data_IF_649136327357
#
_entry.id   IF_649136327357
#
_cell.length_a   1.000
_cell.length_b   1.000
_cell.length_c   1.000
_cell.angle_alpha   90.00
_cell.angle_beta   90.00
_cell.angle_gamma   90.00
#
_symmetry.space_group_name_H-M   'P 1'
#
loop_
_entity.id
_entity.type
_entity.pdbx_description
1 polymer ?
#
# COMPACT_ATOMS: atom_id res chain seq x y z
N UNK A 1 -1.70 -5.37 -16.33
CA UNK A 1 -0.78 -4.62 -16.32
C UNK A 1 -1.68 -3.57 -14.83
N UNK A 2 -0.48 -3.13 -14.59
CA UNK A 2 -0.46 -2.19 -13.45
C UNK A 2 -1.32 -1.11 -13.80
N UNK A 3 -1.79 -0.04 -13.06
CA UNK A 3 -1.69 1.46 -13.45
C UNK A 3 -0.42 2.57 -13.31
N UNK A 4 -0.33 2.94 -14.43
CA UNK A 4 0.51 3.55 -14.95
C UNK A 4 1.24 4.99 -13.72
N UNK A 5 2.71 4.77 -13.31
CA UNK A 5 2.74 5.91 -12.31
C UNK A 5 3.61 6.98 -13.65
N UNK A 6 3.50 8.15 -13.85
CA UNK A 6 4.49 8.97 -14.26
C UNK A 6 5.29 10.10 -13.29
N UNK A 7 6.70 9.67 -13.44
CA UNK A 7 7.48 10.57 -12.99
C UNK A 7 7.47 12.09 -13.44
N UNK A 8 6.79 13.07 -13.00
CA UNK A 8 6.73 14.24 -13.99
C UNK A 8 8.35 15.12 -14.04
N UNK A 9 9.19 14.52 -12.84
CA UNK A 9 10.30 15.61 -13.07
C UNK A 9 11.69 14.64 -13.91
N UNK A 10 11.60 13.03 -14.32
CA UNK A 10 12.22 12.99 -15.21
C UNK A 10 11.34 12.37 -16.81
N UNK A 11 10.24 12.67 -16.69
CA UNK A 11 9.30 12.35 -17.88
C UNK A 11 9.65 10.73 -17.74
N UNK A 12 9.32 10.02 -16.31
CA UNK A 12 9.27 8.81 -17.05
C UNK A 12 8.27 7.84 -16.28
N UNK A 13 7.43 6.69 -17.38
CA UNK A 13 6.43 6.06 -16.77
C UNK A 13 6.92 4.72 -16.49
N UNK A 14 6.41 4.15 -15.26
CA UNK A 14 6.81 3.18 -14.49
C UNK A 14 5.33 2.31 -14.92
N UNK A 15 5.20 1.04 -15.12
CA UNK A 15 4.20 0.46 -15.69
C UNK A 15 4.64 -1.85 -15.33
N UNK A 16 3.62 -2.38 -14.35
CA UNK A 16 4.18 -3.92 -13.92
C UNK A 16 3.03 -4.42 -15.23
N UNK A 17 3.53 -5.75 -15.01
CA UNK A 17 3.04 -6.35 -15.93
C UNK A 17 2.67 -7.98 -14.99
N UNK A 18 1.92 -9.18 -15.58
CA UNK A 18 1.26 -9.70 -15.35
C UNK A 18 2.58 -11.20 -14.64
N UNK A 19 3.64 -11.23 -15.03
CA UNK A 19 5.11 -11.60 -15.19
C UNK A 19 5.76 -11.51 -14.01
N UNK A 20 5.73 -10.11 -12.69
CA UNK A 20 6.10 -9.21 -12.01
C UNK A 20 7.34 -8.69 -12.34
N UNK A 21 7.73 -8.47 -13.72
CA UNK A 21 8.34 -7.07 -14.14
C UNK A 21 7.81 -6.15 -13.92
N UNK A 22 8.50 -5.25 -13.98
CA UNK A 22 8.44 -3.55 -13.91
C UNK A 22 9.09 -2.96 -15.45
N UNK A 23 8.35 -1.86 -16.05
CA UNK A 23 8.82 -1.67 -17.17
C UNK A 23 8.92 -0.24 -17.11
N UNK A 24 9.77 0.31 -17.81
CA UNK A 24 10.24 1.87 -17.96
C UNK A 24 9.78 2.18 -19.10
N UNK A 25 8.95 3.33 -19.27
CA UNK A 25 9.07 3.90 -20.53
C UNK A 25 9.33 5.79 -20.38
N UNK A 26 10.40 5.59 -21.07
CA UNK A 26 11.76 7.35 -21.17
C UNK A 26 10.35 8.09 -22.09
N UNK A 27 10.03 9.21 -21.70
CA UNK A 27 9.34 10.29 -22.51
C UNK A 27 10.26 11.33 -23.34
N UNK A 28 11.29 11.45 -22.90
CA UNK A 28 11.88 12.97 -23.16
C UNK A 28 13.68 12.42 -23.14
N UNK A 29 14.29 11.46 -22.43
CA UNK A 29 15.49 10.28 -22.40
C UNK A 29 16.01 9.61 -23.34
N UNK A 30 16.74 9.20 -24.05
CA UNK A 30 17.13 8.57 -24.79
C UNK A 30 17.28 6.86 -24.02
N UNK A 31 15.93 6.01 -24.63
CA UNK A 31 16.54 4.62 -23.98
C UNK A 31 17.60 4.05 -23.87
N UNK A 32 18.01 2.85 -23.02
CA UNK A 32 19.14 2.11 -23.29
C UNK A 32 19.51 1.78 -25.09
N UNK A 33 20.20 1.79 -25.19
CA UNK A 33 20.67 1.74 -27.08
C UNK A 33 20.63 2.71 -27.85
N UNK A 34 20.69 4.07 -27.50
CA UNK A 34 20.21 5.64 -28.16
C UNK A 34 18.51 5.53 -28.42
N UNK A 35 18.14 4.64 -28.70
CA UNK A 35 16.48 4.51 -29.12
C UNK A 35 16.11 5.99 -28.36
N UNK A 36 15.26 6.74 -29.51
CA UNK A 36 14.93 7.94 -29.61
C UNK A 36 13.15 7.60 -28.92
N UNK A 37 13.18 8.73 -27.77
CA UNK A 37 11.63 8.50 -26.98
C UNK A 37 10.64 8.97 -27.93
N UNK A 38 9.11 8.62 -27.65
CA UNK A 38 9.03 7.66 -26.23
C UNK A 38 9.22 6.45 -26.54
N UNK A 39 10.10 5.81 -25.75
CA UNK A 39 10.16 4.52 -26.05
C UNK A 39 10.11 3.74 -24.36
N UNK A 40 10.30 2.02 -25.00
CA UNK A 40 10.14 1.21 -23.42
C UNK A 40 11.43 0.75 -23.27
N UNK A 41 12.47 1.51 -22.27
CA UNK A 41 13.41 0.93 -21.67
C UNK A 41 14.05 -0.45 -21.88
N UNK A 42 14.92 -1.31 -22.47
CA UNK A 42 15.17 -2.65 -22.07
C UNK A 42 15.39 -3.47 -20.83
N UNK A 43 15.96 -1.75 -20.18
CA UNK A 43 15.78 -2.53 -18.59
C UNK A 43 14.69 -2.64 -17.85
N UNK A 44 14.56 -4.03 -17.04
CA UNK A 44 13.51 -4.16 -16.39
C UNK A 44 13.93 -4.36 -15.14
N UNK A 45 13.12 -3.98 -14.05
CA UNK A 45 12.96 -5.06 -12.53
C UNK A 45 11.77 -5.84 -12.53
N UNK A 46 12.78 -6.97 -12.32
CA UNK A 46 12.20 -8.47 -12.58
C UNK A 46 12.20 -8.85 -10.71
N UNK A 47 11.48 -9.11 -10.77
CA UNK A 47 10.30 -9.26 -9.18
C UNK A 47 10.63 -10.59 -9.17
N UNK A 48 9.91 -11.48 -8.42
CA UNK A 48 10.25 -13.31 -8.27
C UNK A 48 8.79 -13.66 -8.97
N UNK A 49 8.37 -13.58 -9.97
CA UNK A 49 7.25 -14.16 -11.08
C UNK A 49 6.03 -14.31 -10.96
N UNK A 50 5.65 -13.58 -9.92
CA UNK A 50 4.04 -13.12 -9.84
C UNK A 50 3.69 -12.00 -10.50
N UNK A 51 2.20 -12.11 -10.14
CA UNK A 51 1.82 -10.63 -11.19
C UNK A 51 1.96 -9.69 -10.22
N UNK A 52 2.28 -8.26 -10.60
CA UNK A 52 2.29 -6.80 -9.99
C UNK A 52 0.61 -6.16 -9.98
N UNK A 53 -0.13 -6.43 -8.92
CA UNK A 53 -1.11 -6.00 -8.86
C UNK A 53 -1.62 -4.34 -8.77
N UNK A 54 -0.85 -3.52 -8.20
CA UNK A 54 -0.67 -2.35 -8.24
C UNK A 54 0.71 -1.35 -8.86
N UNK A 55 0.38 -0.36 -9.16
CA UNK A 55 1.84 0.40 -10.18
C UNK A 55 2.46 0.79 -8.62
N UNK A 56 3.83 0.72 -9.20
CA UNK A 56 4.98 1.45 -7.55
C UNK A 56 4.82 3.24 -7.54
N UNK A 57 5.24 3.18 -5.84
CA UNK A 57 5.58 4.39 -5.41
C UNK A 57 6.55 4.74 -6.47
N UNK A 58 6.87 6.19 -6.42
CA UNK A 58 7.58 6.83 -7.15
C UNK A 58 8.00 8.15 -6.76
N UNK A 59 9.26 8.46 -5.52
CA UNK A 59 9.89 9.59 -5.61
C UNK A 59 11.18 10.70 -6.00
N UNK A 60 10.28 11.34 -7.41
CA UNK A 60 11.09 12.07 -8.18
C UNK A 60 11.86 12.58 -7.60
N UNK A 61 12.12 13.11 -5.83
CA UNK A 61 12.85 13.99 -5.63
C UNK A 61 14.24 13.05 -5.15
N UNK A 62 14.40 11.88 -5.02
CA UNK A 62 15.59 11.42 -4.62
C UNK A 62 15.78 10.10 -5.94
N UNK A 63 15.01 9.98 -6.42
CA UNK A 63 14.69 9.15 -8.00
C UNK A 63 15.37 8.03 -7.82
N UNK A 64 13.91 7.42 -6.58
CA UNK A 64 13.82 5.80 -6.31
C UNK A 64 12.20 5.26 -6.59
N UNK A 65 12.33 4.15 -7.39
CA UNK A 65 11.33 3.46 -7.24
C UNK A 65 10.99 2.60 -6.41
N UNK A 66 9.32 2.37 -5.98
CA UNK A 66 9.18 1.19 -4.82
C UNK A 66 8.44 0.51 -5.69
N UNK A 67 8.47 -1.09 -6.20
CA UNK A 67 7.29 -1.74 -6.47
C UNK A 67 7.20 -2.83 -5.46
N UNK A 68 6.01 -3.02 -5.74
CA UNK A 68 5.18 -4.07 -4.55
C UNK A 68 4.96 -5.38 -5.05
N UNK A 69 5.00 -6.67 -4.67
CA UNK A 69 4.66 -7.89 -5.19
C UNK A 69 4.58 -8.64 -3.95
N UNK A 70 3.28 -9.66 -4.28
CA UNK A 70 3.06 -10.70 -3.14
C UNK A 70 3.87 -11.83 -3.82
N UNK A 71 5.07 -12.52 -3.20
CA UNK A 71 6.01 -13.57 -3.63
C UNK A 71 4.99 -15.09 -3.85
N UNK A 72 5.99 -15.96 -4.77
CA UNK A 72 5.26 -17.85 -5.23
C UNK A 72 6.36 -18.56 -4.43
N UNK A 73 5.58 -19.40 -3.03
CA UNK A 73 6.26 -20.20 -3.02
C UNK A 73 7.19 -20.35 -1.92
N UNK A 74 7.99 -20.89 -0.18
CA UNK A 74 7.11 -22.25 -0.03
C UNK A 74 6.51 -22.15 1.27
N UNK A 75 5.25 -22.78 1.16
CA UNK A 75 4.06 -22.34 1.89
C UNK A 75 3.05 -21.52 1.30
N UNK A 76 1.89 -21.97 1.86
CA UNK A 76 0.50 -21.25 0.83
C UNK A 76 0.91 -19.48 0.74
N UNK A 77 1.75 -18.94 -0.11
CA UNK A 77 1.60 -17.90 -0.68
C UNK A 77 2.41 -16.79 -0.79
N UNK A 78 4.32 -17.54 -0.60
CA UNK A 78 5.30 -16.72 -0.85
C UNK A 78 5.13 -14.98 0.17
N UNK A 79 6.32 -14.83 0.70
CA UNK A 79 7.07 -13.31 0.78
C UNK A 79 5.84 -12.24 0.21
N UNK A 80 5.60 -11.01 1.16
CA UNK A 80 5.58 -10.03 0.56
C UNK A 80 7.00 -9.42 0.26
N UNK A 81 7.39 -8.75 -1.32
CA UNK A 81 8.60 -8.24 -1.21
C UNK A 81 8.52 -6.47 -1.60
N UNK A 82 8.79 -5.70 -1.11
CA UNK A 82 9.22 -4.23 -1.79
C UNK A 82 10.63 -4.31 -2.65
N UNK A 83 10.39 -3.81 -3.91
CA UNK A 83 11.61 -3.93 -4.25
C UNK A 83 11.78 -2.40 -4.56
N UNK A 84 13.31 -1.65 -4.10
CA UNK A 84 13.48 -0.23 -4.05
C UNK A 84 15.08 -0.23 -4.98
N UNK A 85 14.39 1.05 -5.89
CA UNK A 85 15.80 0.77 -7.14
C UNK A 85 15.59 2.53 -7.05
N UNK A 86 16.95 2.43 -8.10
CA UNK A 86 16.96 3.97 -8.90
C UNK A 86 15.81 3.83 -10.27
N UNK A 87 15.07 5.16 -10.46
CA UNK A 87 14.33 5.34 -11.62
C UNK A 87 15.11 4.64 -12.97
N UNK A 88 16.07 4.57 -13.18
CA UNK A 88 16.26 3.60 -14.17
C UNK A 88 17.09 1.90 -13.68
N UNK A 89 16.41 1.36 -12.61
CA UNK A 89 16.47 0.11 -11.97
C UNK A 89 17.64 0.25 -11.53
N UNK A 90 18.72 0.62 -11.40
CA UNK A 90 19.72 0.59 -10.73
C UNK A 90 19.80 0.66 -9.39
N UNK A 91 20.88 -0.24 -8.64
CA UNK A 91 20.71 -0.03 -7.42
C UNK A 91 19.59 -1.23 -6.42
N UNK A 92 19.10 -2.00 -7.00
CA UNK A 92 17.89 -2.30 -6.78
C UNK A 92 18.31 -3.05 -5.03
N UNK A 93 17.59 -2.98 -4.58
CA UNK A 93 17.69 -3.72 -2.87
C UNK A 93 16.11 -4.41 -2.37
N UNK A 94 16.11 -5.36 -2.06
CA UNK A 94 14.62 -6.17 -1.56
C UNK A 94 14.39 -6.32 -0.29
N UNK A 95 13.23 -5.93 0.37
CA UNK A 95 13.24 -6.50 1.41
C UNK A 95 11.53 -7.17 1.30
N UNK A 96 11.83 -8.35 2.19
CA UNK A 96 10.64 -9.06 2.45
C UNK A 96 9.68 -8.91 3.60
N UNK A 97 8.44 -8.78 3.78
CA UNK A 97 7.20 -8.79 4.57
C UNK A 97 6.52 -10.28 5.10
N UNK A 98 5.66 -10.28 5.83
CA UNK A 98 5.31 -11.50 6.31
C UNK A 98 4.19 -11.88 4.88
N UNK A 99 4.12 -13.07 4.82
CA UNK A 99 3.26 -13.66 3.59
C UNK A 99 2.31 -13.14 2.61
N UNK A 100 1.91 -13.53 1.57
CA UNK A 100 0.73 -12.91 0.92
C UNK A 100 -0.50 -13.70 1.42
N UNK A 101 -1.40 -13.50 1.76
CA UNK A 101 -2.83 -13.75 1.90
C UNK A 101 -3.79 -13.47 0.96
N UNK A 102 -4.98 -14.33 0.55
CA UNK A 102 -5.83 -13.85 -0.26
C UNK A 102 -5.52 -13.91 -1.77
N UNK A 103 -5.73 -13.02 -2.19
CA UNK A 103 -5.98 -12.39 -4.00
C UNK A 103 -5.27 -10.55 -3.60
N UNK A 104 -4.09 -10.37 -4.44
CA UNK A 104 -3.87 -9.15 -4.31
C UNK A 104 -2.39 -8.79 -3.47
N UNK A 105 -1.25 -8.30 -3.80
CA UNK A 105 -0.62 -7.64 -3.25
C UNK A 105 -0.19 -5.85 -3.03
N UNK A 106 -0.81 -5.34 -1.75
CA UNK A 106 -1.26 -4.03 -2.39
C UNK A 106 -0.10 -2.86 -2.11
N UNK A 107 -0.09 -1.79 -2.80
CA UNK A 107 0.59 -0.78 -2.18
C UNK A 107 0.55 -0.21 -0.73
N UNK A 108 2.12 -0.19 -0.37
CA UNK A 108 2.53 0.59 0.59
C UNK A 108 2.09 1.90 0.82
N UNK A 109 2.57 2.46 2.12
CA UNK A 109 2.64 4.34 2.30
C UNK A 109 3.69 4.46 3.10
N UNK A 110 4.35 5.32 2.89
CA UNK A 110 5.48 6.35 3.33
C UNK A 110 4.48 7.08 4.83
N UNK A 111 5.54 7.43 5.88
CA UNK A 111 4.90 8.66 6.67
C UNK A 111 5.80 10.01 5.75
N UNK A 112 5.03 10.88 6.45
CA UNK A 112 5.64 12.36 6.65
C UNK A 112 6.62 12.57 6.99
N UNK A 113 7.62 12.05 7.96
CA UNK A 113 8.74 12.22 7.91
C UNK A 113 9.75 11.59 7.04
N UNK A 114 9.33 10.54 6.00
CA UNK A 114 10.10 10.44 4.47
C UNK A 114 10.19 11.30 3.57
N UNK A 115 9.06 12.24 3.33
CA UNK A 115 8.86 13.22 2.23
C UNK A 115 9.94 14.68 2.81
N UNK A 116 9.56 15.16 4.44
CA UNK A 116 10.02 16.35 5.07
C UNK A 116 11.47 16.37 5.67
N UNK A 117 12.15 14.94 5.97
CA UNK A 117 13.29 14.58 6.06
C UNK A 117 13.08 14.92 7.51
N UNK A 118 11.81 15.29 8.53
CA UNK A 118 11.87 15.40 9.54
C UNK A 118 11.16 14.56 10.89
N UNK A 119 12.22 13.80 11.64
CA UNK A 119 11.48 12.58 12.25
C UNK A 119 12.06 11.14 11.41
N UNK A 120 11.80 10.02 11.80
CA UNK A 120 12.39 8.81 11.03
C UNK A 120 11.31 8.30 10.03
N UNK A 121 11.83 8.81 8.93
CA UNK A 121 11.05 7.99 8.00
C UNK A 121 10.73 6.28 7.88
N UNK A 122 10.12 5.99 7.53
CA UNK A 122 8.85 4.90 7.34
C UNK A 122 8.08 4.03 6.19
N UNK A 123 8.36 2.87 5.84
CA UNK A 123 7.75 2.67 5.03
C UNK A 123 6.84 1.74 5.61
N UNK A 124 5.27 1.70 5.19
CA UNK A 124 4.27 0.64 5.91
C UNK A 124 4.00 -0.42 4.58
N UNK A 125 3.76 -1.74 4.85
CA UNK A 125 3.42 -2.46 4.64
C UNK A 125 2.46 -3.60 4.80
N UNK A 126 1.53 -4.33 4.26
CA UNK A 126 0.64 -4.98 4.75
C UNK A 126 1.16 -6.37 4.42
N UNK A 127 1.37 -7.64 5.56
CA UNK A 127 1.45 -8.74 5.16
C UNK A 127 0.97 -9.67 6.13
N UNK A 128 1.03 -11.26 6.08
CA UNK A 128 0.30 -11.70 7.04
C UNK A 128 1.52 -12.11 8.77
N UNK A 129 1.14 -12.51 9.56
CA UNK A 129 1.81 -12.30 10.86
C UNK A 129 2.48 -13.45 11.03
N UNK A 130 2.01 -14.17 10.43
CA UNK A 130 2.78 -16.05 10.61
C UNK A 130 3.77 -16.21 9.55
N UNK A 131 5.36 -16.38 9.78
CA UNK A 131 6.29 -16.32 9.31
C UNK A 131 6.60 -17.75 8.42
N UNK A 132 6.57 -17.87 7.16
CA UNK A 132 6.93 -19.58 6.45
C UNK A 132 5.50 -20.16 5.89
N UNK A 133 4.60 -19.66 6.03
CA UNK A 133 3.38 -20.06 5.54
C UNK A 133 2.24 -20.74 6.76
N UNK A 134 1.55 -20.24 7.24
CA UNK A 134 0.13 -20.95 7.90
C UNK A 134 -0.98 -19.86 7.71
N UNK A 135 -2.47 -20.56 8.10
CA UNK A 135 -3.79 -19.72 8.61
C UNK A 135 -3.24 -18.50 9.26
N UNK A 136 -2.48 -17.30 9.15
CA UNK A 136 -2.34 -16.08 9.52
C UNK A 136 -3.50 -15.21 9.61
N UNK A 137 -3.24 -13.77 10.69
CA UNK A 137 -3.82 -12.53 9.88
C UNK A 137 -3.50 -12.04 9.04
N UNK A 138 -3.85 -10.75 8.48
CA UNK A 138 -3.46 -9.47 8.14
C UNK A 138 -2.84 -8.84 9.08
N UNK A 139 -1.78 -8.01 8.91
CA UNK A 139 -0.73 -7.58 9.86
C UNK A 139 -0.13 -6.32 8.88
N UNK A 140 0.36 -5.38 9.99
CA UNK A 140 1.02 -4.34 9.31
C UNK A 140 2.49 -4.23 9.90
N UNK A 141 3.17 -3.92 9.25
CA UNK A 141 4.59 -4.26 8.96
C UNK A 141 5.31 -3.13 8.70
N UNK A 142 6.65 -2.59 9.06
CA UNK A 142 7.02 -1.09 9.23
C UNK A 142 8.86 -1.93 8.53
N UNK A 143 9.33 -0.86 7.94
CA UNK A 143 10.67 -0.74 7.63
C UNK A 143 11.41 0.91 7.69
N UNK A 144 12.50 0.86 7.99
CA UNK A 144 12.75 2.23 8.06
C UNK A 144 14.00 2.21 6.20
N UNK A 145 14.93 3.61 6.72
CA UNK A 145 15.63 3.95 6.24
C UNK A 145 17.15 4.25 6.46
N UNK A 146 18.14 3.84 5.72
CA UNK A 146 19.52 4.42 5.64
C UNK A 146 19.62 5.41 4.49
N UNK A 147 20.19 6.85 5.00
CA UNK A 147 19.78 7.43 3.66
C UNK A 147 18.94 7.19 3.26
N UNK A 148 19.01 7.00 1.38
CA UNK A 148 17.70 6.63 0.66
C UNK A 148 18.04 5.30 0.65
N UNK A 149 18.40 4.62 1.45
CA UNK A 149 18.16 3.22 0.55
C UNK A 149 16.88 2.57 1.80
N UNK A 150 16.11 1.80 1.17
CA UNK A 150 15.08 0.81 2.20
C UNK A 150 16.06 -0.05 3.21
N UNK A 151 15.85 0.11 4.20
CA UNK A 151 16.56 -1.40 5.09
C UNK A 151 15.96 -2.34 4.56
N UNK A 152 16.83 -3.42 4.86
CA UNK A 152 16.42 -4.73 4.09
C UNK A 152 16.87 -6.02 5.05
N UNK A 153 17.86 -5.51 6.29
CA UNK A 153 17.68 -6.49 7.05
C UNK A 153 17.11 -5.88 8.64
N UNK A 154 17.16 -7.20 9.18
CA UNK A 154 15.62 -7.13 10.53
C UNK A 154 14.44 -6.96 9.43
N UNK A 155 14.04 -7.30 8.49
CA UNK A 155 12.28 -7.32 8.26
C UNK A 155 11.97 -9.05 7.89
N UNK A 156 13.47 -9.76 7.97
CA UNK A 156 13.08 -11.10 7.78
C UNK A 156 12.97 -11.73 9.09
N UNK A 157 11.65 -11.56 9.71
CA UNK A 157 11.31 -11.75 10.82
C UNK A 157 10.47 -10.83 11.35
N UNK A 158 9.35 -11.38 12.85
CA UNK A 158 8.22 -10.52 12.69
C UNK A 158 8.59 -9.57 13.92
N UNK A 159 8.72 -8.45 13.15
CA UNK A 159 8.03 -7.10 13.33
C UNK A 159 7.06 -7.21 12.85
N UNK A 160 5.69 -7.19 13.09
CA UNK A 160 4.60 -7.42 13.14
C UNK A 160 4.15 -6.34 14.11
N UNK A 161 3.45 -4.98 13.66
CA UNK A 161 3.35 -4.00 14.71
C UNK A 161 1.81 -3.97 15.12
N UNK A 162 1.38 -4.82 14.25
CA UNK A 162 -0.34 -4.75 14.79
C UNK A 162 -1.28 -6.04 13.91
N UNK A 163 -1.92 -6.65 14.30
CA UNK A 163 -3.02 -7.43 13.73
C UNK A 163 -4.21 -6.75 13.37
N UNK A 164 -4.53 -6.36 11.80
CA UNK A 164 -5.64 -5.74 11.17
C UNK A 164 -6.73 -6.50 10.61
N UNK A 165 -6.65 -7.76 11.44
CA UNK A 165 -7.98 -8.52 11.29
C UNK A 165 -8.15 -9.67 12.52
N UNK A 166 -9.15 -10.08 13.09
CA UNK A 166 -9.35 -10.93 13.74
C UNK A 166 -9.63 -12.38 12.98
N UNK A 167 -9.53 -12.39 12.14
CA UNK A 167 -9.53 -13.78 11.36
C UNK A 167 -8.12 -14.70 10.15
N UNK A 168 -8.47 -15.46 9.96
CA UNK A 168 -7.43 -15.90 8.61
C UNK A 168 -7.54 -15.68 7.24
N UNK A 169 -6.45 -15.34 6.63
CA UNK A 169 -6.65 -15.38 5.25
C UNK A 169 -7.72 -14.37 4.78
N UNK A 170 -7.46 -13.17 5.09
CA UNK A 170 -7.84 -11.50 5.04
C UNK A 170 -7.12 -10.95 4.15
N UNK A 171 -7.25 -10.56 2.53
CA UNK A 171 -6.55 -9.85 2.07
C UNK A 171 -6.34 -8.34 2.63
N UNK A 172 -5.27 -7.97 1.94
CA UNK A 172 -5.19 -6.30 2.68
C UNK A 172 -5.37 -5.83 1.35
N UNK A 173 -6.02 -4.27 1.73
CA UNK A 173 -6.05 -3.19 0.72
C UNK A 173 -4.64 -2.24 0.61
N UNK A 174 -4.95 -1.17 -0.60
CA UNK A 174 -3.69 -0.38 0.06
C UNK A 174 -3.87 0.39 0.69
N UNK A 175 -2.68 0.76 1.85
CA UNK A 175 -2.32 1.56 2.50
C UNK A 175 -2.52 2.99 2.32
N UNK A 176 -2.80 3.88 2.90
CA UNK A 176 -2.96 5.37 2.48
C UNK A 176 -2.76 5.91 3.92
N UNK A 177 -1.52 6.73 3.94
CA UNK A 177 -1.15 8.19 4.96
C UNK A 177 -2.07 9.35 4.88
N UNK A 178 -1.76 9.78 5.47
CA UNK A 178 -2.40 11.70 5.57
C UNK A 178 -1.93 12.18 6.92
N UNK A 179 -1.14 13.09 6.57
CA UNK A 179 -0.72 14.39 7.23
C UNK A 179 -1.88 15.09 7.59
N UNK A 180 -2.17 15.24 8.85
CA UNK A 180 -3.05 16.53 9.19
C UNK A 180 -1.97 17.49 10.25
N UNK A 181 -1.74 18.72 9.56
CA UNK A 181 -1.04 19.62 10.51
C UNK A 181 -1.78 20.50 11.69
N UNK A 182 -3.30 20.20 11.54
CA UNK A 182 -4.43 20.65 12.44
C UNK A 182 -4.95 20.11 13.97
N UNK A 183 -4.45 18.71 13.30
CA UNK A 183 -4.92 17.82 14.61
C UNK A 183 -3.64 17.82 15.32
N UNK A 184 -3.67 18.03 17.13
CA UNK A 184 -2.08 17.53 17.62
C UNK A 184 -1.45 18.22 17.30
N UNK A 185 -1.69 19.51 16.31
CA UNK A 185 0.04 20.11 16.42
C UNK A 185 0.81 19.25 15.22
N UNK A 186 0.34 18.36 14.48
CA UNK A 186 0.64 17.32 13.29
C UNK A 186 0.32 16.39 13.59
N UNK A 187 -0.79 15.37 13.08
CA UNK A 187 -0.93 13.97 13.18
C UNK A 187 -0.86 13.20 11.93
N UNK A 188 0.33 12.24 11.91
CA UNK A 188 0.19 11.39 10.64
C UNK A 188 -0.54 9.86 10.89
N UNK A 189 -1.74 10.08 9.84
CA UNK A 189 -2.81 9.42 9.99
C UNK A 189 -2.67 7.96 9.03
N UNK A 190 -2.79 6.83 9.37
CA UNK A 190 -2.53 5.39 8.51
C UNK A 190 -3.68 4.71 8.18
N UNK A 191 -4.35 4.96 7.26
CA UNK A 191 -5.36 4.43 6.81
C UNK A 191 -5.16 3.43 6.19
N UNK A 192 -6.07 1.65 6.93
CA UNK A 192 -5.63 0.19 6.18
C UNK A 192 -7.11 -0.25 6.31
N UNK A 193 -7.25 -1.15 5.24
CA UNK A 193 -8.75 -2.23 5.23
C UNK A 193 -8.00 -3.43 4.84
N UNK A 194 -8.47 -4.28 5.63
CA UNK A 194 -8.74 -5.84 5.50
C UNK A 194 -10.19 -5.97 4.66
N UNK A 195 -9.99 -6.99 3.76
CA UNK A 195 -11.28 -7.64 2.81
C UNK A 195 -12.22 -8.49 3.42
N UNK A 196 -11.68 -9.13 4.99
CA UNK A 196 -12.61 -9.90 5.97
C UNK A 196 -12.08 -10.13 7.58
N UNK A 197 -13.02 -10.52 7.74
CA UNK A 197 -12.69 -10.73 9.22
C UNK A 197 -12.19 -9.17 10.01
N UNK A 198 -12.88 -7.97 9.91
CA UNK A 198 -12.21 -6.98 10.68
C UNK A 198 -12.80 -7.59 12.38
N UNK A 199 -14.22 -7.98 12.14
CA UNK A 199 -14.28 -8.82 13.47
C UNK A 199 -14.43 -9.88 13.30
N UNK A 200 -14.24 -11.03 14.84
CA UNK A 200 -14.43 -12.09 14.52
C UNK A 200 -15.81 -12.74 13.72
N UNK A 201 -15.67 -13.13 13.19
CA UNK A 201 -16.89 -14.05 12.39
C UNK A 201 -17.59 -13.07 11.31
N UNK A 202 -16.71 -11.65 10.69
CA UNK A 202 -17.19 -10.79 10.00
C UNK A 202 -16.36 -11.56 8.98
N UNK A 203 -17.94 -11.46 7.60
CA UNK A 203 -17.54 -12.04 6.01
C UNK A 203 -16.84 -10.79 5.01
N UNK A 204 -17.40 -9.22 5.75
CA UNK A 204 -16.95 -8.18 5.19
C UNK A 204 -15.26 -7.77 5.90
N UNK A 205 -14.69 -7.17 4.79
CA UNK A 205 -13.64 -6.04 5.31
C UNK A 205 -14.45 -5.22 6.13
N UNK A 206 -12.94 -3.97 6.23
CA UNK A 206 -13.61 -2.83 7.19
C UNK A 206 -12.52 -2.13 6.80
N UNK A 207 -12.42 -0.35 6.96
CA UNK A 207 -11.60 0.35 6.99
C UNK A 207 -10.96 0.43 8.67
N UNK A 208 -9.88 1.07 9.04
CA UNK A 208 -9.22 1.56 10.06
C UNK A 208 -7.88 2.54 10.28
N UNK A 209 -7.93 3.22 11.09
CA UNK A 209 -7.57 4.54 11.30
C UNK A 209 -5.85 4.41 12.20
N UNK A 210 -5.06 5.11 12.18
CA UNK A 210 -3.82 4.80 12.98
C UNK A 210 -3.22 6.04 13.32
N UNK A 211 -3.17 6.31 14.53
CA UNK A 211 -1.92 7.60 14.57
C UNK A 211 -0.46 7.04 14.90
N UNK A 212 0.87 7.65 13.57
CA UNK A 212 1.59 7.31 13.35
C UNK A 212 2.73 7.99 13.68
N UNK A 213 2.29 9.06 14.23
CA UNK A 213 3.43 10.19 14.35
C UNK A 213 4.38 10.05 15.22
N UNK A 214 4.51 9.03 16.22
CA UNK A 214 5.50 8.73 17.09
C UNK A 214 6.28 7.44 16.65
N UNK A 215 5.78 6.91 15.51
CA UNK A 215 6.41 5.50 14.69
C UNK A 215 5.61 4.77 15.30
N UNK A 216 5.87 3.08 15.65
CA UNK A 216 4.66 2.06 15.53
C UNK A 216 3.31 2.11 16.37
N UNK A 217 2.34 1.77 15.45
CA UNK A 217 0.66 2.95 15.22
C UNK A 217 -0.05 2.37 16.61
N UNK A 218 -0.12 3.33 17.30
CA UNK A 218 -1.85 3.61 17.78
C UNK A 218 -3.18 3.47 17.21
N UNK A 219 -3.82 2.94 17.60
CA UNK A 219 -5.34 2.59 17.37
C UNK A 219 -6.08 3.88 17.69
N UNK A 220 -6.44 4.53 16.29
CA UNK A 220 -7.38 6.48 16.92
C UNK A 220 -8.70 5.83 16.75
N UNK A 221 -9.05 4.89 16.25
CA UNK A 221 -10.77 4.31 15.88
C UNK A 221 -10.62 2.88 15.75
N UNK A 222 -11.24 2.46 17.18
CA UNK A 222 -11.74 0.39 17.29
C UNK A 222 -12.94 0.28 16.31
N UNK A 223 -13.81 1.31 15.62
CA UNK A 223 -14.89 1.27 15.01
C UNK A 223 -14.49 0.96 13.56
N UNK A 224 -14.96 -0.22 13.03
CA UNK A 224 -14.95 -0.64 11.70
C UNK A 224 -15.99 0.04 10.70
N UNK A 225 -15.52 0.47 9.80
CA UNK A 225 -17.18 1.08 8.79
C UNK A 225 -16.73 -0.23 7.94
N UNK A 226 -17.68 -1.46 7.74
CA UNK A 226 -17.49 -2.27 6.99
C UNK A 226 -17.64 -2.32 5.28
N UNK A 227 -16.55 -3.10 5.02
CA UNK A 227 -16.45 -2.64 3.30
C UNK A 227 -16.71 -4.08 2.63
N UNK A 228 -17.19 -4.60 1.89
CA UNK A 228 -16.60 -5.63 1.08
C UNK A 228 -15.44 -5.98 0.50
N UNK A 229 -15.13 -6.69 0.37
CA UNK A 229 -13.33 -7.00 0.10
C UNK A 229 -12.45 -6.06 0.18
N UNK A 230 -12.84 -4.99 1.33
CA UNK A 230 -11.42 -3.78 2.04
C UNK A 230 -11.78 -2.72 0.22
N UNK A 231 -10.78 -1.77 0.67
CA UNK A 231 -10.89 -0.14 0.09
C UNK A 231 -9.92 -0.88 -1.17
N UNK A 232 -10.27 0.50 -2.36
CA UNK A 232 -9.13 0.91 -3.00
C UNK A 232 -8.24 1.72 -2.46
N UNK A 233 -7.69 2.14 -3.19
CA UNK A 233 -6.81 3.25 -2.22
C UNK A 233 -7.91 4.76 -1.74
N UNK A 234 -7.37 5.23 -0.93
CA UNK A 234 -7.83 6.25 0.08
C UNK A 234 -7.70 7.86 -0.52
N UNK A 235 -8.53 8.52 -0.90
CA UNK A 235 -8.29 10.03 -1.26
C UNK A 235 -9.12 10.84 -0.02
N UNK A 236 -8.02 11.87 0.80
CA UNK A 236 -8.69 12.58 1.45
C UNK A 236 -8.34 14.29 1.00
N UNK A 237 -9.99 15.09 0.77
CA UNK A 237 -10.36 16.08 0.48
C UNK A 237 -9.47 17.41 0.56
N UNK A 238 -8.82 17.52 2.18
CA UNK A 238 -8.68 18.02 3.07
C UNK A 238 -8.10 18.14 4.28
N UNK A 239 -6.91 19.07 4.52
CA UNK A 239 -6.58 18.79 5.99
C UNK A 239 -7.01 19.57 6.93
N UNK A 240 -8.32 19.11 7.99
CA UNK A 240 -8.83 20.56 8.69
C UNK A 240 -8.97 19.04 10.11
N UNK A 241 -9.32 20.25 11.47
CA UNK A 241 -9.86 19.84 12.88
C UNK A 241 -11.14 20.15 12.69
N UNK A 242 -11.74 20.64 11.42
CA UNK A 242 -13.51 20.94 11.93
C UNK A 242 -13.52 19.76 11.42
N UNK A 243 -14.98 19.45 11.77
CA UNK A 243 -15.97 18.22 11.84
C UNK A 243 -16.65 18.20 10.86
N UNK A 244 -16.66 17.38 9.92
CA UNK A 244 -17.08 17.49 8.45
C UNK A 244 -16.26 18.51 7.43
N UNK A 245 -14.90 18.93 7.98
CA UNK A 245 -14.20 20.04 6.81
C UNK A 245 -13.24 19.22 6.10
N UNK A 246 -13.38 17.71 6.43
CA UNK A 246 -12.37 16.95 5.78
C UNK A 246 -12.76 15.57 5.68
N UNK A 247 -13.17 14.91 4.73
CA UNK A 247 -13.78 13.84 4.09
C UNK A 247 -12.49 12.69 3.24
N UNK A 248 -13.42 11.52 3.19
CA UNK A 248 -12.56 10.51 2.83
C UNK A 248 -13.28 9.71 2.11
N UNK A 249 -12.38 9.25 0.64
CA UNK A 249 -13.20 9.16 -0.62
C UNK A 249 -12.47 7.66 -0.92
N UNK A 250 -12.65 6.43 -0.94
CA UNK A 250 -12.43 5.44 -2.01
C UNK A 250 -13.80 4.84 -2.71
N UNK A 251 -13.52 3.15 -3.49
CA UNK A 251 -14.10 2.04 -4.08
C UNK A 251 -13.93 1.08 -3.14
N UNK A 252 -15.15 0.33 -3.14
CA UNK A 252 -14.90 -1.19 -2.51
C UNK A 252 -14.14 -1.65 -3.55
N UNK A 253 -13.19 -3.03 -2.58
CA UNK A 253 -12.78 -3.97 -3.90
C UNK A 253 -13.98 -4.76 -4.17
N UNK A 254 -14.66 -5.54 -3.45
CA UNK A 254 -15.80 -5.57 -3.62
C UNK A 254 -17.10 -5.43 -4.09
N UNK A 255 -17.93 -6.76 -4.92
CA UNK A 255 -19.37 -6.09 -5.03
C UNK A 255 -20.25 -5.75 -4.27
N UNK A 256 -21.14 -5.06 -4.01
CA UNK A 256 -22.59 -5.28 -3.27
C UNK A 256 -23.20 -6.21 -2.79
N UNK A 257 -23.58 -6.40 -1.36
CA UNK A 257 -24.29 -7.58 -1.19
C UNK A 257 -25.57 -7.26 -0.21
N UNK A 258 -26.10 -8.12 0.00
CA UNK A 258 -27.45 -8.00 0.18
C UNK A 258 -27.37 -7.58 2.17
N UNK A 259 -26.17 -7.56 3.00
CA UNK A 259 -25.55 -7.18 4.04
C UNK A 259 -24.82 -5.79 3.74
N UNK A 260 -24.30 -5.70 2.87
CA UNK A 260 -23.60 -4.31 2.50
C UNK A 260 -24.31 -3.84 1.19
N UNK A 261 -25.00 -2.61 1.36
CA UNK A 261 -25.59 -2.18 -0.10
C UNK A 261 -24.99 -0.82 -0.30
N UNK A 262 -24.87 -0.79 -1.81
CA UNK A 262 -24.21 0.61 -2.55
C UNK A 262 -25.33 1.23 -2.84
N UNK A 263 -26.20 2.51 -2.05
CA UNK A 263 -27.05 3.10 -2.65
C UNK A 263 -28.42 2.48 -2.27
N UNK A 264 -28.60 0.88 -2.10
CA UNK A 264 -29.87 0.28 -2.16
C UNK A 264 -29.34 -0.80 -3.73
N UNK A 265 -27.93 -0.77 -3.62
CA UNK A 265 -27.99 -2.00 -4.38
C UNK A 265 -27.12 -3.13 -3.97
N UNK A 266 -28.20 -4.27 -4.32
CA UNK A 266 -27.56 -5.26 -3.22
C UNK A 266 -26.62 -6.48 -4.04
N UNK A 267 -26.91 -6.41 -5.21
CA UNK A 267 -26.06 -7.69 -6.23
C UNK A 267 -24.91 -6.99 -7.15
N UNK A 268 -24.23 -6.84 -7.36
CA UNK A 268 -22.92 -6.32 -8.45
C UNK A 268 -22.75 -5.05 -8.49
N UNK A 269 -21.57 -4.48 -8.87
CA UNK A 269 -21.00 -3.33 -8.62
C UNK A 269 -20.39 -2.89 -7.24
N UNK A 270 -19.03 -2.28 -7.44
CA UNK A 270 -18.62 -1.84 -6.64
C UNK A 270 -19.24 -0.46 -5.99
N UNK A 271 -19.11 -0.26 -4.06
CA UNK A 271 -19.72 1.08 -4.08
C UNK A 271 -18.22 2.39 -3.91
N UNK A 272 -18.77 3.68 -4.43
CA UNK A 272 -18.39 4.91 -4.10
C UNK A 272 -18.80 5.22 -2.76
N UNK A 273 -17.58 5.61 -2.14
CA UNK A 273 -17.87 5.90 -0.48
C UNK A 273 -17.09 6.79 0.07
N UNK A 274 -18.06 8.08 0.70
CA UNK A 274 -17.71 8.86 1.28
C UNK A 274 -17.77 9.08 2.88
N UNK A 275 -16.75 8.92 3.97
CA UNK A 275 -17.42 9.43 5.14
C UNK A 275 -16.20 10.58 5.03
N UNK A 276 -16.87 10.90 6.80
CA UNK A 276 -16.32 12.23 6.93
C UNK A 276 -14.76 11.55 7.57
N UNK A 277 -13.80 12.72 7.78
CA UNK A 277 -12.39 12.51 8.19
C UNK A 277 -12.55 12.00 9.38
N UNK A 278 -13.48 13.44 9.97
CA UNK A 278 -13.35 13.08 11.38
C UNK A 278 -14.17 11.81 12.34
N UNK A 279 -14.42 10.89 11.29
CA UNK A 279 -14.86 9.91 12.00
C UNK A 279 -13.85 8.85 12.52
N UNK A 280 -12.14 9.39 12.02
CA UNK A 280 -11.28 8.63 12.11
C UNK A 280 -9.71 9.34 12.45
N UNK A 281 -9.79 10.10 13.11
CA UNK A 281 -8.82 11.41 13.71
C UNK A 281 -9.33 11.31 15.53
#
# INVERSE_FOLDING_TARGET
MTSPVLDLFTGRIFIGDGAGVEHLVRTTDNCTGAVAPPCVDSTTLTLQGAALDDGPLVDGSTGKVFVFQGGTGLGAGGMVEVVQANEDFTGAVTATFGPKKGTGEYIGAFNNAYFTGSGTPLLYVCGSDVPGGGNGVAALWVTGFTGSAMNTTGVTGPTEVLALSAGNNSPCSPLTEFFNPNIGGGTDILFVSVGAQCTSGDTNGCIRSFDITSGPTSLIRSGPIDEPSGTSGIVVDNASASAGASSIYFSTQGNATSGLSCGGVTTGGGCGIKLTQGAFQ
#
